data_IF_927265859962
#
_entry.id   IF_927265859962
#
_cell.length_a   1.000
_cell.length_b   1.000
_cell.length_c   1.000
_cell.angle_alpha   90.00
_cell.angle_beta   90.00
_cell.angle_gamma   90.00
#
_symmetry.space_group_name_H-M   'P 1'
#
loop_
_entity.id
_entity.type
_entity.pdbx_description
1 polymer ?
2 non-polymer ?
3 non-polymer ?
4 non-polymer ?
5 water ?
#
# COMPACT_ATOMS: atom_id res chain seq x y z
N UNK A 3 10.79 -14.17 -19.42
CA UNK A 3 10.77 -12.92 -18.60
C UNK A 3 9.32 -12.44 -18.40
N UNK A 4 8.92 -12.23 -17.14
CA UNK A 4 7.54 -11.85 -16.81
C UNK A 4 7.23 -10.49 -17.40
N UNK A 5 5.96 -10.21 -17.66
CA UNK A 5 5.57 -8.90 -18.16
C UNK A 5 5.54 -7.97 -16.96
N UNK A 6 5.89 -6.71 -17.20
CA UNK A 6 6.00 -5.72 -16.14
C UNK A 6 4.63 -5.46 -15.55
N UNK A 7 4.59 -5.29 -14.23
CA UNK A 7 3.38 -4.97 -13.51
C UNK A 7 3.55 -3.60 -12.87
N UNK A 8 2.42 -2.95 -12.64
CA UNK A 8 2.36 -1.69 -11.94
C UNK A 8 1.23 -1.81 -10.92
N UNK A 9 1.53 -1.47 -9.67
CA UNK A 9 0.49 -1.41 -8.65
C UNK A 9 0.49 0.00 -8.05
N UNK A 10 -0.69 0.39 -7.61
CA UNK A 10 -0.95 1.67 -6.93
C UNK A 10 -1.40 1.34 -5.52
N UNK A 11 -0.72 1.94 -4.54
CA UNK A 11 -0.94 1.68 -3.12
C UNK A 11 -1.20 3.01 -2.41
N UNK A 12 -2.31 3.09 -1.66
CA UNK A 12 -2.57 4.24 -0.78
C UNK A 12 -3.05 3.77 0.60
N UNK A 13 -3.25 4.70 1.52
CA UNK A 13 -3.53 4.37 2.90
C UNK A 13 -3.84 5.58 3.72
N UNK A 14 -4.64 5.36 4.77
CA UNK A 14 -4.83 6.36 5.85
C UNK A 14 -5.36 7.68 5.25
N UNK A 15 -6.45 7.51 4.51
CA UNK A 15 -7.20 8.57 3.82
C UNK A 15 -8.20 9.32 4.75
N UNK A 16 -8.65 8.68 5.81
CA UNK A 16 -9.29 9.32 6.96
C UNK A 16 -10.47 10.24 6.63
N UNK A 17 -11.46 9.64 5.99
CA UNK A 17 -12.71 10.31 5.72
C UNK A 17 -12.74 11.11 4.44
N UNK A 18 -11.63 11.16 3.72
CA UNK A 18 -11.58 11.81 2.43
C UNK A 18 -11.95 10.77 1.36
N UNK A 19 -13.19 10.84 0.91
CA UNK A 19 -13.67 9.94 -0.09
C UNK A 19 -13.39 10.44 -1.51
N UNK A 20 -13.28 11.76 -1.71
CA UNK A 20 -13.00 12.30 -3.05
C UNK A 20 -11.63 11.83 -3.49
N UNK A 21 -10.67 11.76 -2.57
CA UNK A 21 -9.31 11.32 -2.98
C UNK A 21 -9.25 9.84 -3.37
N UNK A 22 -10.02 9.04 -2.66
CA UNK A 22 -10.13 7.61 -2.94
C UNK A 22 -10.78 7.37 -4.32
N UNK A 23 -11.87 8.09 -4.59
CA UNK A 23 -12.58 8.06 -5.89
C UNK A 23 -11.67 8.51 -7.05
N UNK A 24 -10.93 9.59 -6.82
CA UNK A 24 -10.03 10.15 -7.81
C UNK A 24 -8.93 9.16 -8.20
N UNK A 25 -8.34 8.51 -7.20
CA UNK A 25 -7.29 7.51 -7.42
C UNK A 25 -7.84 6.21 -8.06
N UNK A 26 -9.01 5.76 -7.60
CA UNK A 26 -9.72 4.66 -8.23
C UNK A 26 -9.90 4.94 -9.73
N UNK A 27 -10.59 6.04 -10.01
CA UNK A 27 -10.93 6.47 -11.34
C UNK A 27 -9.71 6.61 -12.25
N UNK A 28 -8.63 7.13 -11.71
CA UNK A 28 -7.44 7.37 -12.51
C UNK A 28 -6.78 6.06 -12.96
N UNK A 29 -6.82 5.08 -12.08
CA UNK A 29 -5.96 3.92 -12.21
C UNK A 29 -6.68 2.58 -12.45
N UNK A 30 -7.92 2.43 -11.96
CA UNK A 30 -8.58 1.10 -12.09
C UNK A 30 -8.73 0.75 -13.57
N UNK A 31 -8.27 -0.46 -13.92
CA UNK A 31 -8.29 -0.92 -15.31
C UNK A 31 -7.09 -0.48 -16.12
N UNK A 32 -6.24 0.38 -15.56
CA UNK A 32 -5.02 0.83 -16.25
C UNK A 32 -3.72 0.37 -15.59
N UNK A 33 -3.80 -0.21 -14.40
CA UNK A 33 -2.65 -0.81 -13.72
C UNK A 33 -3.10 -2.22 -13.32
N UNK A 34 -2.18 -3.06 -12.85
CA UNK A 34 -2.56 -4.42 -12.46
C UNK A 34 -3.40 -4.52 -11.17
N UNK A 35 -3.23 -3.60 -10.23
CA UNK A 35 -4.00 -3.62 -8.98
C UNK A 35 -3.86 -2.29 -8.29
N UNK A 36 -4.90 -1.94 -7.52
CA UNK A 36 -4.93 -0.75 -6.69
C UNK A 36 -5.21 -1.19 -5.27
N UNK A 37 -4.38 -0.75 -4.32
CA UNK A 37 -4.49 -1.15 -2.90
C UNK A 37 -4.73 0.01 -1.94
N UNK A 38 -5.53 -0.23 -0.91
CA UNK A 38 -5.72 0.76 0.16
C UNK A 38 -5.46 0.01 1.45
N UNK A 39 -4.55 0.49 2.28
CA UNK A 39 -4.08 -0.27 3.44
C UNK A 39 -4.79 0.09 4.75
N UNK A 40 -5.91 0.80 4.62
CA UNK A 40 -6.85 1.03 5.70
C UNK A 40 -6.85 2.42 6.30
N UNK A 41 -7.70 2.54 7.31
CA UNK A 41 -8.04 3.82 7.95
C UNK A 41 -8.62 4.78 6.92
N UNK A 42 -9.56 4.29 6.13
CA UNK A 42 -10.30 5.14 5.18
C UNK A 42 -11.45 5.89 5.86
N UNK A 43 -12.02 5.23 6.87
CA UNK A 43 -13.21 5.71 7.60
C UNK A 43 -14.47 5.71 6.73
N UNK A 44 -14.42 4.93 5.64
CA UNK A 44 -15.51 4.73 4.70
C UNK A 44 -16.17 3.38 5.00
N UNK A 45 -17.38 3.23 4.47
CA UNK A 45 -18.09 1.96 4.47
C UNK A 45 -17.50 0.94 3.50
N UNK A 46 -17.36 -0.33 3.95
CA UNK A 46 -16.87 -1.44 3.10
C UNK A 46 -17.72 -1.71 1.87
N UNK A 47 -19.00 -1.37 1.93
CA UNK A 47 -19.87 -1.48 0.77
C UNK A 47 -19.87 -0.24 -0.12
N UNK A 48 -19.02 0.76 0.17
CA UNK A 48 -18.87 1.88 -0.76
C UNK A 48 -18.51 1.39 -2.17
N UNK A 49 -19.19 1.95 -3.18
CA UNK A 49 -18.82 1.64 -4.56
C UNK A 49 -17.47 2.20 -4.97
N UNK A 50 -16.88 3.07 -4.15
CA UNK A 50 -15.50 3.54 -4.32
C UNK A 50 -14.46 2.41 -4.22
N UNK A 51 -14.84 1.28 -3.64
CA UNK A 51 -13.91 0.17 -3.48
C UNK A 51 -13.87 -0.78 -4.66
N UNK A 52 -14.69 -0.54 -5.67
CA UNK A 52 -14.70 -1.38 -6.87
C UNK A 52 -13.38 -1.19 -7.59
N UNK A 53 -12.66 -2.29 -7.79
CA UNK A 53 -11.33 -2.31 -8.39
C UNK A 53 -10.16 -2.22 -7.40
N UNK A 54 -10.47 -2.00 -6.11
CA UNK A 54 -9.45 -1.74 -5.08
C UNK A 54 -9.38 -2.87 -4.06
N UNK A 55 -8.16 -3.27 -3.67
CA UNK A 55 -7.97 -4.22 -2.57
C UNK A 55 -7.75 -3.49 -1.27
N UNK A 56 -8.68 -3.63 -0.32
CA UNK A 56 -8.67 -2.81 0.92
C UNK A 56 -8.72 -3.66 2.19
N UNK A 57 -7.93 -3.26 3.17
CA UNK A 57 -7.87 -3.97 4.49
C UNK A 57 -8.35 -3.03 5.62
N UNK A 58 -8.61 -3.63 6.79
CA UNK A 58 -9.12 -2.89 7.91
C UNK A 58 -8.03 -2.17 8.72
N UNK A 59 -8.26 -0.87 8.96
CA UNK A 59 -7.46 -0.10 9.90
C UNK A 59 -8.09 -0.04 11.28
N UNK A 60 -7.32 0.37 12.28
CA UNK A 60 -7.90 0.53 13.62
C UNK A 60 -9.01 1.61 13.73
N UNK A 61 -9.01 2.56 12.80
CA UNK A 61 -9.98 3.66 12.75
C UNK A 61 -11.11 3.37 11.76
N UNK A 62 -11.20 2.12 11.31
CA UNK A 62 -12.30 1.59 10.53
C UNK A 62 -13.18 0.79 11.47
N UNK A 63 -14.40 1.26 11.71
CA UNK A 63 -15.24 0.69 12.76
C UNK A 63 -16.32 -0.24 12.24
N UNK A 64 -16.70 -0.06 10.97
CA UNK A 64 -17.65 -0.90 10.30
C UNK A 64 -17.08 -2.29 10.07
N UNK A 65 -17.96 -3.27 10.29
CA UNK A 65 -17.72 -4.66 9.94
C UNK A 65 -17.57 -4.79 8.42
N UNK A 66 -16.70 -5.70 7.99
CA UNK A 66 -16.62 -6.10 6.60
C UNK A 66 -15.30 -5.90 5.90
N UNK A 67 -14.32 -5.30 6.57
CA UNK A 67 -12.99 -5.21 6.00
C UNK A 67 -12.19 -6.39 6.52
N UNK A 68 -11.38 -7.03 5.64
CA UNK A 68 -10.48 -8.06 6.17
C UNK A 68 -9.27 -7.45 6.89
N UNK A 69 -8.80 -8.13 7.92
CA UNK A 69 -7.54 -7.77 8.58
C UNK A 69 -6.30 -7.94 7.71
N UNK A 70 -6.27 -9.01 6.93
CA UNK A 70 -5.18 -9.31 6.01
C UNK A 70 -5.78 -9.66 4.69
N UNK A 71 -5.02 -9.41 3.64
CA UNK A 71 -5.44 -9.78 2.28
C UNK A 71 -4.21 -10.24 1.52
N UNK A 72 -4.35 -11.40 0.87
CA UNK A 72 -3.35 -11.94 -0.04
C UNK A 72 -3.84 -11.76 -1.48
N UNK A 73 -3.02 -11.13 -2.29
CA UNK A 73 -3.33 -10.88 -3.67
C UNK A 73 -2.20 -11.46 -4.51
N UNK A 74 -2.51 -12.47 -5.30
CA UNK A 74 -1.50 -13.09 -6.12
C UNK A 74 -1.66 -12.51 -7.48
N UNK A 75 -0.60 -11.88 -7.94
CA UNK A 75 -0.66 -11.15 -9.16
C UNK A 75 0.35 -11.80 -10.04
N UNK A 76 -0.13 -12.61 -10.97
CA UNK A 76 0.73 -13.50 -11.70
C UNK A 76 1.68 -14.20 -10.76
N UNK A 77 2.95 -14.01 -10.99
CA UNK A 77 4.01 -14.61 -10.20
C UNK A 77 4.39 -13.80 -8.96
N UNK A 78 3.69 -12.68 -8.73
CA UNK A 78 3.94 -11.79 -7.60
C UNK A 78 2.90 -11.95 -6.48
N UNK A 79 3.32 -12.49 -5.34
CA UNK A 79 2.47 -12.60 -4.15
C UNK A 79 2.63 -11.36 -3.25
N UNK A 80 1.53 -10.62 -3.13
CA UNK A 80 1.45 -9.42 -2.38
C UNK A 80 0.60 -9.78 -1.13
N UNK A 81 1.10 -9.39 0.05
CA UNK A 81 0.35 -9.47 1.28
C UNK A 81 0.17 -8.03 1.77
N UNK A 82 -0.88 -7.83 2.55
CA UNK A 82 -1.40 -6.52 2.84
C UNK A 82 -2.10 -6.54 4.19
N UNK A 83 -1.75 -5.58 5.03
CA UNK A 83 -2.38 -5.43 6.34
C UNK A 83 -2.24 -3.99 6.75
N UNK A 84 -3.05 -3.52 7.70
CA UNK A 84 -2.86 -2.15 8.21
C UNK A 84 -1.57 -2.02 9.00
N UNK A 85 -1.39 -2.86 10.01
CA UNK A 85 -0.12 -2.91 10.78
C UNK A 85 -0.31 -2.93 12.28
N UNK A 86 -1.43 -2.39 12.75
CA UNK A 86 -1.74 -2.30 14.17
C UNK A 86 -1.83 -3.65 14.88
N UNK A 87 -2.27 -4.66 14.13
CA UNK A 87 -2.42 -5.98 14.68
C UNK A 87 -1.07 -6.68 14.74
N UNK A 88 -0.02 -6.08 14.16
CA UNK A 88 1.35 -6.62 14.22
C UNK A 88 2.26 -5.78 15.14
N UNK A 89 1.67 -4.79 15.81
CA UNK A 89 2.40 -3.92 16.73
C UNK A 89 3.62 -3.31 16.06
N UNK A 90 3.41 -2.80 14.86
CA UNK A 90 4.53 -2.25 14.07
C UNK A 90 5.14 -0.98 14.67
N UNK A 91 4.44 -0.31 15.59
CA UNK A 91 5.02 0.83 16.34
C UNK A 91 6.05 0.33 17.36
N UNK A 92 5.93 -0.93 17.74
CA UNK A 92 6.94 -1.57 18.57
C UNK A 92 8.15 -1.90 17.67
N UNK A 93 8.00 -2.87 16.77
CA UNK A 93 8.99 -3.16 15.75
C UNK A 93 8.35 -3.97 14.63
N UNK A 94 9.13 -4.37 13.63
CA UNK A 94 8.60 -5.04 12.47
C UNK A 94 8.84 -6.55 12.49
N UNK A 95 9.24 -7.11 13.63
CA UNK A 95 9.53 -8.53 13.72
C UNK A 95 8.30 -9.43 13.48
N UNK A 96 7.14 -9.04 14.00
CA UNK A 96 5.92 -9.79 13.77
C UNK A 96 5.47 -9.66 12.30
N UNK A 97 5.49 -8.46 11.76
CA UNK A 97 5.15 -8.28 10.34
C UNK A 97 6.10 -9.07 9.40
N UNK A 98 7.39 -9.03 9.68
CA UNK A 98 8.38 -9.76 8.89
C UNK A 98 8.24 -11.29 9.07
N UNK A 99 7.90 -11.76 10.26
CA UNK A 99 7.69 -13.20 10.43
C UNK A 99 6.55 -13.71 9.52
N UNK A 100 5.46 -12.94 9.48
CA UNK A 100 4.28 -13.25 8.68
C UNK A 100 4.64 -13.24 7.22
N UNK A 101 5.40 -12.23 6.79
CA UNK A 101 5.79 -12.07 5.38
C UNK A 101 6.67 -13.23 4.91
N UNK A 102 7.46 -13.77 5.84
CA UNK A 102 8.35 -14.86 5.52
C UNK A 102 7.56 -16.16 5.46
N UNK A 103 6.63 -16.37 6.40
CA UNK A 103 5.79 -17.57 6.35
C UNK A 103 4.91 -17.60 5.08
N UNK A 104 4.49 -16.43 4.61
CA UNK A 104 3.74 -16.30 3.36
C UNK A 104 4.61 -16.38 2.12
N UNK A 105 5.92 -16.23 2.27
CA UNK A 105 6.84 -16.07 1.15
C UNK A 105 6.33 -15.03 0.14
N UNK A 106 6.03 -13.83 0.65
CA UNK A 106 5.50 -12.73 -0.17
C UNK A 106 6.62 -12.11 -1.04
N UNK A 107 6.27 -11.62 -2.23
CA UNK A 107 7.17 -10.73 -2.97
C UNK A 107 7.15 -9.32 -2.32
N UNK A 108 5.95 -8.91 -1.90
CA UNK A 108 5.68 -7.57 -1.43
C UNK A 108 4.74 -7.64 -0.22
N UNK A 109 5.05 -6.83 0.79
CA UNK A 109 4.26 -6.70 2.00
C UNK A 109 3.83 -5.23 2.16
N UNK A 110 2.54 -5.00 2.08
CA UNK A 110 1.96 -3.67 2.08
C UNK A 110 1.35 -3.41 3.44
N UNK A 111 1.66 -2.25 4.01
CA UNK A 111 1.14 -1.86 5.32
C UNK A 111 0.81 -0.32 5.36
N UNK A 112 0.06 0.10 6.39
CA UNK A 112 -0.27 1.48 6.64
C UNK A 112 0.05 1.84 8.09
N UNK A 113 -0.90 2.51 8.74
CA UNK A 113 -0.92 2.76 10.18
C UNK A 113 0.01 3.90 10.62
N UNK A 114 1.27 3.90 10.14
CA UNK A 114 2.31 4.88 10.57
C UNK A 114 2.22 6.29 9.95
N UNK A 115 1.53 6.40 8.80
CA UNK A 115 1.41 7.66 8.06
C UNK A 115 2.78 8.19 7.59
N UNK A 116 3.75 7.29 7.44
CA UNK A 116 5.12 7.63 7.05
C UNK A 116 5.47 6.83 5.78
N UNK A 117 5.85 7.50 4.68
CA UNK A 117 6.26 6.72 3.49
C UNK A 117 7.57 5.94 3.68
N UNK A 118 7.60 4.67 3.31
CA UNK A 118 8.78 3.82 3.44
C UNK A 118 8.81 2.71 2.42
N UNK A 119 10.00 2.42 1.93
CA UNK A 119 10.22 1.28 1.06
C UNK A 119 11.58 0.68 1.46
N UNK A 120 11.57 -0.57 1.90
CA UNK A 120 12.81 -1.30 2.11
C UNK A 120 12.71 -2.75 1.73
N UNK A 121 13.86 -3.32 1.42
CA UNK A 121 13.98 -4.73 1.07
C UNK A 121 14.62 -5.44 2.28
N UNK A 122 13.90 -6.40 2.85
CA UNK A 122 14.43 -7.22 3.92
C UNK A 122 14.12 -8.69 3.58
N UNK A 123 15.14 -9.55 3.59
CA UNK A 123 15.05 -10.84 2.91
C UNK A 123 14.94 -10.47 1.44
N UNK A 124 14.17 -11.22 0.66
CA UNK A 124 13.92 -10.75 -0.73
C UNK A 124 12.60 -9.98 -0.79
N UNK A 125 12.13 -9.49 0.36
CA UNK A 125 10.78 -8.94 0.47
C UNK A 125 10.80 -7.42 0.53
N UNK A 126 10.08 -6.81 -0.41
CA UNK A 126 9.79 -5.38 -0.37
C UNK A 126 8.67 -5.10 0.64
N UNK A 127 9.00 -4.26 1.64
CA UNK A 127 8.03 -3.70 2.58
C UNK A 127 7.78 -2.23 2.23
N UNK A 128 6.51 -1.88 2.11
CA UNK A 128 6.10 -0.56 1.65
C UNK A 128 4.94 -0.03 2.46
N UNK A 129 5.14 1.18 2.99
CA UNK A 129 4.07 2.03 3.48
C UNK A 129 3.99 3.15 2.46
N UNK A 130 2.81 3.34 1.86
CA UNK A 130 2.73 4.40 0.85
C UNK A 130 2.75 5.83 1.42
N UNK A 131 2.83 5.98 2.75
CA UNK A 131 2.51 7.21 3.45
C UNK A 131 1.03 7.34 3.71
N UNK A 132 0.62 8.49 4.27
CA UNK A 132 -0.79 8.88 4.36
C UNK A 132 -1.20 9.87 3.26
N UNK A 133 -2.27 9.53 2.52
CA UNK A 133 -2.76 10.38 1.45
C UNK A 133 -3.54 11.59 2.00
N UNK A 134 -3.80 11.65 3.33
CA UNK A 134 -4.54 12.77 3.95
C UNK A 134 -3.89 13.36 5.18
N UNK A 135 -3.10 12.61 5.94
CA UNK A 135 -2.58 13.04 7.25
C UNK A 135 -1.14 12.62 7.40
N UNK A 136 -0.25 13.27 6.63
CA UNK A 136 1.16 12.95 6.65
C UNK A 136 1.82 13.21 8.02
N UNK A 137 2.73 12.31 8.39
CA UNK A 137 3.48 12.41 9.63
C UNK A 137 4.95 12.16 9.33
N UNK A 138 5.78 12.44 10.33
CA UNK A 138 7.23 12.39 10.18
C UNK A 138 7.79 13.57 9.42
N UNK A 139 8.91 13.31 8.73
CA UNK A 139 9.71 14.38 8.12
C UNK A 139 9.08 14.96 6.86
N UNK A 140 8.29 14.17 6.12
CA UNK A 140 7.65 14.60 4.89
C UNK A 140 6.21 15.00 5.20
N UNK A 141 5.88 16.27 4.97
CA UNK A 141 4.61 16.81 5.37
C UNK A 141 3.63 16.83 4.21
N UNK A 142 3.94 16.11 3.16
CA UNK A 142 3.16 16.11 1.92
C UNK A 142 2.32 14.82 1.94
N UNK A 143 1.07 14.93 1.52
CA UNK A 143 0.19 13.78 1.34
C UNK A 143 0.70 12.97 0.15
N UNK A 144 0.81 11.66 0.36
CA UNK A 144 1.43 10.77 -0.61
C UNK A 144 0.70 9.47 -0.72
N UNK A 145 0.80 8.88 -1.91
CA UNK A 145 0.58 7.46 -2.14
C UNK A 145 1.78 6.94 -2.96
N UNK A 146 1.75 5.66 -3.30
CA UNK A 146 2.90 4.98 -3.92
C UNK A 146 2.51 4.22 -5.19
N UNK A 147 3.44 4.24 -6.13
CA UNK A 147 3.44 3.39 -7.32
C UNK A 147 4.63 2.41 -7.26
N UNK A 148 4.36 1.12 -7.43
CA UNK A 148 5.42 0.12 -7.55
C UNK A 148 5.41 -0.49 -8.97
N UNK A 149 6.57 -0.50 -9.62
CA UNK A 149 6.74 -1.23 -10.88
C UNK A 149 7.55 -2.51 -10.65
N UNK A 150 7.01 -3.62 -11.14
CA UNK A 150 7.54 -4.93 -10.78
C UNK A 150 7.93 -5.65 -12.04
N UNK A 151 9.17 -6.12 -12.09
CA UNK A 151 9.55 -7.14 -13.07
C UNK A 151 10.55 -8.12 -12.45
N UNK A 152 11.09 -9.04 -13.25
CA UNK A 152 11.98 -10.08 -12.72
C UNK A 152 13.26 -9.54 -12.07
N UNK A 153 13.71 -8.36 -12.50
CA UNK A 153 14.99 -7.79 -12.06
C UNK A 153 14.88 -6.74 -10.95
N UNK A 154 13.76 -6.04 -10.92
CA UNK A 154 13.58 -4.87 -10.09
C UNK A 154 12.20 -4.67 -9.52
N UNK A 155 12.16 -4.15 -8.32
CA UNK A 155 11.04 -3.34 -7.83
C UNK A 155 11.45 -1.86 -7.95
N UNK A 156 10.59 -1.05 -8.56
CA UNK A 156 10.82 0.39 -8.63
C UNK A 156 9.69 1.05 -7.85
N UNK A 157 10.04 1.83 -6.82
CA UNK A 157 9.04 2.56 -6.01
C UNK A 157 9.15 4.08 -6.18
N UNK A 158 8.03 4.70 -6.55
CA UNK A 158 7.91 6.15 -6.56
C UNK A 158 6.79 6.56 -5.64
N UNK A 159 6.99 7.67 -4.93
CA UNK A 159 5.92 8.26 -4.16
C UNK A 159 5.31 9.45 -4.89
N UNK A 160 3.97 9.51 -4.88
CA UNK A 160 3.21 10.42 -5.74
C UNK A 160 2.38 11.33 -4.87
N UNK A 161 2.21 12.55 -5.34
CA UNK A 161 1.44 13.53 -4.62
C UNK A 161 -0.02 13.36 -5.00
N UNK A 162 -0.87 14.14 -4.33
CA UNK A 162 -2.30 14.17 -4.63
C UNK A 162 -2.63 14.75 -6.00
N UNK A 163 -1.62 15.33 -6.66
CA UNK A 163 -1.72 15.72 -8.06
C UNK A 163 -1.07 14.71 -9.00
N UNK A 164 -0.61 13.58 -8.43
CA UNK A 164 -0.18 12.41 -9.18
C UNK A 164 1.18 12.64 -9.84
N UNK A 165 2.02 13.42 -9.16
CA UNK A 165 3.37 13.73 -9.64
C UNK A 165 4.32 13.02 -8.72
N UNK A 166 5.46 12.58 -9.24
CA UNK A 166 6.49 11.98 -8.40
C UNK A 166 7.00 13.05 -7.44
N UNK A 167 7.06 12.71 -6.17
CA UNK A 167 7.70 13.57 -5.20
C UNK A 167 9.18 13.17 -5.08
N UNK A 168 10.08 14.10 -5.38
CA UNK A 168 11.49 13.75 -5.43
C UNK A 168 12.16 13.53 -4.09
N UNK A 169 13.16 12.65 -4.06
CA UNK A 169 13.97 12.43 -2.90
C UNK A 169 13.56 11.22 -2.12
N UNK A 170 12.49 10.58 -2.58
CA UNK A 170 11.88 9.37 -1.98
C UNK A 170 11.86 8.12 -2.85
N UNK A 171 12.15 8.22 -4.15
CA UNK A 171 12.09 7.06 -5.05
C UNK A 171 13.19 6.07 -4.71
N UNK A 172 12.92 4.78 -4.88
CA UNK A 172 13.92 3.73 -4.66
C UNK A 172 13.80 2.65 -5.73
N UNK A 173 14.94 2.08 -6.11
CA UNK A 173 14.96 0.93 -6.99
C UNK A 173 15.68 -0.20 -6.28
N UNK A 174 15.04 -1.37 -6.19
CA UNK A 174 15.62 -2.56 -5.56
C UNK A 174 15.83 -3.68 -6.60
N UNK A 175 17.00 -4.29 -6.62
CA UNK A 175 17.16 -5.47 -7.48
C UNK A 175 16.78 -6.75 -6.71
N UNK A 176 16.19 -7.68 -7.45
CA UNK A 176 15.52 -8.86 -6.88
C UNK A 176 16.32 -10.16 -7.06
X LIG B 1 -4.37 6.21 10.36
X LIG C 1 -4.13 3.10 11.96
X LIG D 1 -3.87 5.38 14.63
X LIG E 1 1.14 -0.53 16.36
X LIG F 1 13.28 7.39 -10.90
X LIG F 1 13.98 9.32 -10.07
X LIG F 1 13.10 8.60 -10.60
X LIG F 1 11.74 9.21 -10.88
X LIG F 1 10.77 8.35 -10.28
X LIG F 1 11.38 9.32 -12.37
X LIG F 1 12.55 9.27 -13.20
X LIG F 1 10.56 10.56 -12.68
X LIG F 1 10.10 10.71 -13.83
X LIG F 1 10.33 11.41 -11.78
#
# INVERSE_FOLDING_TARGET
SNAMAKQTIIVMSDSHGDSLIVEEVRDRYVGKVDAVFHNGDSELRPDSPLWEGIRVVKGNMDFYAGYPERLVTELGSTKIIQTHGHLFDINFNFQKLDYWAQEEEAAICLYGHLHVPSAWLEGKILFLNPGSISQPRGTIRECLYARVEIDDSYFKVDFLTRDHEVYPGLSKEFSR
MN MN
MN MN
CL CL
CL CL
SRT O1 O11 C1 C2 O2 C3 O3 C4 O4 O41
#
